data_IF_041240712395
#
_entry.id   IF_041240712395
#
_cell.length_a   1.000
_cell.length_b   1.000
_cell.length_c   1.000
_cell.angle_alpha   90.00
_cell.angle_beta   90.00
_cell.angle_gamma   90.00
#
_symmetry.space_group_name_H-M   'P 1'
#
loop_
_entity.id
_entity.type
_entity.pdbx_description
1 polymer ?
#
# COMPACT_ATOMS: atom_id res chain seq x y z
N UNK A 1 -21.00 0.99 -38.82
CA UNK A 1 -20.13 -0.20 -38.49
C UNK A 1 -18.75 0.00 -38.36
N UNK A 2 -18.03 1.42 -38.34
CA UNK A 2 -17.26 2.10 -38.22
C UNK A 2 -16.82 2.30 -36.69
N UNK A 3 -18.48 3.11 -36.57
CA UNK A 3 -18.82 3.99 -34.86
C UNK A 3 -18.59 2.34 -34.19
N UNK A 4 -19.07 1.53 -34.46
CA UNK A 4 -19.19 0.21 -33.22
C UNK A 4 -17.83 -0.37 -33.25
N UNK A 5 -16.63 -0.56 -34.09
CA UNK A 5 -15.41 -1.00 -33.88
C UNK A 5 -14.70 0.33 -32.92
N UNK A 6 -14.60 1.51 -32.97
CA UNK A 6 -14.21 2.43 -32.82
C UNK A 6 -15.08 2.18 -30.74
N UNK A 7 -15.71 1.75 -30.71
CA UNK A 7 -16.86 1.94 -29.49
C UNK A 7 -16.24 0.64 -28.56
N UNK A 8 -15.89 -0.44 -29.64
CA UNK A 8 -15.33 -1.72 -28.96
C UNK A 8 -14.15 -1.72 -28.32
N UNK A 9 -12.82 -1.00 -29.18
CA UNK A 9 -11.70 -0.60 -29.14
C UNK A 9 -11.18 0.18 -28.20
N UNK A 10 -11.96 1.38 -27.65
CA UNK A 10 -12.31 1.79 -26.65
C UNK A 10 -12.46 1.13 -25.43
N UNK A 11 -13.46 0.11 -25.24
CA UNK A 11 -13.86 -0.60 -24.38
C UNK A 11 -12.62 -1.66 -24.20
N UNK A 12 -12.31 -1.82 -24.73
CA UNK A 12 -11.38 -3.32 -24.90
C UNK A 12 -9.84 -2.41 -23.69
N UNK A 13 -9.69 -1.36 -24.20
CA UNK A 13 -8.30 -0.15 -23.85
C UNK A 13 -8.43 -0.01 -22.57
N UNK A 14 -10.10 0.35 -22.28
CA UNK A 14 -10.49 0.88 -20.94
C UNK A 14 -10.48 -0.57 -20.06
N UNK A 15 -10.71 -1.30 -20.68
CA UNK A 15 -10.71 -2.66 -19.55
C UNK A 15 -9.23 -3.31 -19.43
N UNK A 16 -8.52 -3.09 -20.26
CA UNK A 16 -6.87 -3.56 -19.95
C UNK A 16 -6.56 -2.61 -18.98
N UNK A 17 -6.61 -1.32 -19.38
CA UNK A 17 -5.79 -0.51 -18.44
C UNK A 17 -5.95 -0.32 -16.72
N UNK A 18 -7.76 -0.99 -16.58
CA UNK A 18 -8.50 -0.85 -15.45
C UNK A 18 -7.53 -2.40 -14.89
N UNK A 19 -7.28 -3.62 -15.82
CA UNK A 19 -6.53 -4.68 -15.15
C UNK A 19 -5.05 -4.82 -15.07
N UNK A 20 -4.23 -3.83 -16.21
CA UNK A 20 -3.07 -3.22 -15.90
C UNK A 20 -2.73 -2.45 -14.12
N UNK A 21 -3.94 -1.30 -14.06
CA UNK A 21 -3.79 -1.23 -13.01
C UNK A 21 -4.05 -1.75 -11.67
N UNK A 22 -4.75 -2.45 -11.44
CA UNK A 22 -5.04 -3.59 -10.47
C UNK A 22 -4.08 -4.44 -10.29
N UNK A 23 -3.19 -4.96 -10.87
CA UNK A 23 -1.86 -5.48 -10.94
C UNK A 23 -1.38 -4.87 -10.77
N UNK A 24 -0.80 -3.84 -10.81
CA UNK A 24 0.39 -2.56 -10.08
C UNK A 24 0.20 -2.37 -8.43
N UNK A 25 -1.39 -2.45 -8.39
CA UNK A 25 -1.69 -2.07 -6.77
C UNK A 25 -1.36 -2.92 -6.58
N UNK A 26 -1.68 -4.80 -6.48
CA UNK A 26 -1.16 -6.07 -6.36
C UNK A 26 0.30 -5.76 -5.50
N UNK A 27 1.02 -5.39 -6.97
CA UNK A 27 2.36 -5.60 -6.68
C UNK A 27 3.17 -4.67 -5.35
N UNK A 28 2.24 -3.46 -5.58
CA UNK A 28 2.55 -2.35 -4.73
C UNK A 28 2.38 -3.08 -2.98
N UNK A 29 1.41 -3.31 -3.20
CA UNK A 29 1.14 -4.26 -1.70
C UNK A 29 1.87 -5.45 -1.35
N UNK A 30 2.37 -5.99 -2.68
CA UNK A 30 3.07 -6.74 -1.95
C UNK A 30 4.55 -6.54 -1.34
N UNK A 31 4.88 -5.66 -2.17
CA UNK A 31 5.88 -4.57 -2.11
C UNK A 31 6.12 -4.23 -0.58
N UNK A 32 4.93 -3.73 -0.31
CA UNK A 32 4.86 -3.09 0.99
C UNK A 32 5.23 -4.17 2.61
N UNK A 33 4.33 -4.92 2.15
CA UNK A 33 3.95 -5.72 2.60
C UNK A 33 5.51 -6.62 2.95
N UNK A 34 6.53 -6.95 1.88
CA UNK A 34 7.44 -7.34 2.34
C UNK A 34 8.58 -6.44 3.16
N UNK A 35 8.44 -5.09 2.66
CA UNK A 35 9.56 -3.68 3.45
C UNK A 35 9.01 -3.96 5.01
N UNK A 36 7.36 -3.78 5.00
CA UNK A 36 7.09 -4.24 6.66
C UNK A 36 7.72 -5.34 7.34
N UNK A 37 7.71 -6.37 6.45
CA UNK A 37 8.31 -7.44 7.37
C UNK A 37 9.61 -7.54 7.51
N UNK A 38 10.27 -7.11 6.87
CA UNK A 38 11.83 -6.40 7.37
C UNK A 38 12.05 -6.03 8.34
N UNK A 39 11.21 -4.95 8.79
CA UNK A 39 11.10 -3.88 9.42
C UNK A 39 10.75 -4.88 10.94
N UNK A 40 9.60 -5.57 10.77
CA UNK A 40 9.16 -6.49 11.78
C UNK A 40 10.50 -7.29 12.42
N UNK A 41 11.32 -7.84 11.41
CA UNK A 41 12.35 -9.00 12.12
C UNK A 41 13.74 -7.93 13.20
N UNK A 42 13.47 -6.80 11.95
CA UNK A 42 14.74 -5.63 13.05
C UNK A 42 14.07 -5.25 14.09
N UNK A 43 13.04 -5.30 14.18
CA UNK A 43 12.38 -4.71 15.61
C UNK A 43 12.41 -5.71 16.83
N UNK A 44 11.75 -7.07 16.01
CA UNK A 44 12.40 -8.27 16.82
C UNK A 44 13.50 -8.71 17.44
N UNK A 45 14.65 -8.64 16.52
CA UNK A 45 16.10 -8.85 17.11
C UNK A 45 16.56 -7.44 17.87
N UNK A 46 15.43 -6.51 18.24
CA UNK A 46 16.13 -5.65 18.73
C UNK A 46 16.86 -4.66 18.41
N UNK A 47 17.49 -4.63 16.93
CA UNK A 47 18.09 -4.17 15.80
C UNK A 47 17.76 -2.47 15.64
N UNK A 48 17.33 -2.15 16.22
CA UNK A 48 16.92 -0.87 16.37
C UNK A 48 16.86 0.42 15.37
N UNK A 49 18.62 0.51 15.36
CA UNK A 49 18.79 1.37 14.16
C UNK A 49 18.36 0.61 12.73
N UNK A 50 18.74 -0.52 12.37
CA UNK A 50 18.26 -1.17 11.18
C UNK A 50 16.51 -1.23 11.11
N UNK A 51 16.00 -1.38 11.97
CA UNK A 51 15.14 -1.02 12.04
C UNK A 51 14.20 0.43 11.41
N UNK A 52 14.87 1.36 11.86
CA UNK A 52 14.86 2.71 11.28
C UNK A 52 14.79 3.10 9.94
N UNK A 53 16.15 2.59 9.43
CA UNK A 53 16.48 2.51 8.14
C UNK A 53 15.83 1.66 7.16
N UNK A 54 15.05 0.46 7.44
CA UNK A 54 14.33 -0.25 6.93
C UNK A 54 13.07 0.35 6.59
N UNK A 55 12.72 0.92 8.16
CA UNK A 55 11.14 1.64 7.92
C UNK A 55 11.30 3.10 6.65
N UNK A 56 12.39 3.53 7.11
CA UNK A 56 12.30 4.92 5.96
C UNK A 56 12.31 4.28 4.55
N UNK A 57 13.03 3.04 4.14
CA UNK A 57 12.70 2.62 2.88
C UNK A 57 11.12 2.17 2.38
N UNK A 58 10.44 1.90 3.50
CA UNK A 58 9.21 1.40 3.24
C UNK A 58 8.44 3.01 2.79
N UNK A 59 8.55 3.89 3.70
CA UNK A 59 7.82 4.86 4.04
C UNK A 59 8.44 5.88 2.40
N UNK A 60 9.71 5.83 2.14
CA UNK A 60 9.57 6.44 1.01
C UNK A 60 9.22 5.65 -0.29
N UNK A 61 9.24 4.46 -0.14
CA UNK A 61 8.47 3.49 -1.35
C UNK A 61 7.45 3.98 -1.27
N UNK A 62 6.22 4.28 -0.66
CA UNK A 62 4.90 4.26 0.03
C UNK A 62 4.77 5.81 -0.09
N UNK A 63 5.36 6.83 -0.31
CA UNK A 63 5.01 8.02 -0.92
C UNK A 63 5.54 8.25 -2.13
N UNK A 64 6.40 7.12 -2.46
CA UNK A 64 6.70 7.14 -3.87
C UNK A 64 5.49 6.97 -4.83
N UNK A 65 4.85 6.09 -4.42
CA UNK A 65 3.44 5.77 -4.90
C UNK A 65 2.06 6.34 -4.28
N UNK A 66 2.23 7.20 -3.50
CA UNK A 66 0.83 8.18 -3.24
C UNK A 66 0.15 8.73 -4.11
N UNK A 67 0.51 8.82 -5.09
CA UNK A 67 -0.52 9.83 -6.18
C UNK A 67 -0.76 8.80 -7.05
N UNK A 68 -0.74 7.87 -7.56
CA UNK A 68 -0.85 6.70 -7.98
C UNK A 68 -2.41 6.10 -6.93
N UNK A 69 -1.67 5.55 -6.45
CA UNK A 69 -2.86 5.17 -5.01
C UNK A 69 -4.01 5.92 -4.92
N UNK A 70 -3.90 6.99 -4.73
CA UNK A 70 -4.84 8.67 -4.30
C UNK A 70 -5.50 8.45 -5.78
N UNK A 71 -5.12 8.05 -6.50
CA UNK A 71 -6.08 8.64 -8.08
C UNK A 71 -7.35 8.01 -7.98
N UNK A 72 -7.43 6.91 -7.38
CA UNK A 72 -8.51 5.97 -7.16
C UNK A 72 -9.07 5.48 -5.84
N UNK A 73 -7.92 5.63 -5.30
CA UNK A 73 -8.07 5.02 -3.71
C UNK A 73 -8.98 6.17 -2.39
N UNK A 74 -8.87 5.44 -1.37
CA UNK A 74 -9.87 6.57 -0.44
C UNK A 74 -8.13 7.15 -0.03
N UNK A 75 -8.31 8.33 0.34
CA UNK A 75 -7.52 9.29 1.12
C UNK A 75 -7.59 8.83 2.53
N UNK A 76 -8.65 8.64 2.94
CA UNK A 76 -8.50 8.75 4.30
C UNK A 76 -7.87 7.28 4.48
N UNK A 77 -7.75 5.85 4.09
CA UNK A 77 -6.94 4.97 4.03
C UNK A 77 -5.43 5.09 4.02
N UNK A 78 -4.93 5.92 3.24
CA UNK A 78 -3.37 6.68 2.29
C UNK A 78 -3.07 7.48 3.87
N UNK A 79 -3.85 8.35 4.39
CA UNK A 79 -3.32 9.16 5.56
C UNK A 79 -2.95 8.58 6.79
N UNK A 80 -4.02 7.19 7.06
CA UNK A 80 -3.54 6.48 8.53
C UNK A 80 -2.87 5.84 8.07
N UNK A 81 -2.17 4.96 6.84
CA UNK A 81 -0.99 4.33 6.62
C UNK A 81 0.25 5.48 7.03
N UNK A 82 -0.06 6.59 6.59
CA UNK A 82 1.39 7.49 6.99
C UNK A 82 1.50 7.86 8.61
N UNK A 83 -0.03 8.01 8.94
CA UNK A 83 0.46 8.18 10.76
C UNK A 83 0.79 7.22 11.00
N UNK A 84 0.43 5.51 11.36
CA UNK A 84 0.81 4.36 11.41
C UNK A 84 2.47 4.20 11.11
N UNK A 85 3.10 4.67 9.82
CA UNK A 85 4.41 4.72 10.04
C UNK A 85 5.05 5.64 10.49
N UNK A 86 4.42 6.78 10.83
CA UNK A 86 5.21 7.33 11.61
C UNK A 86 5.09 7.45 13.24
N UNK A 87 3.72 6.48 13.88
CA UNK A 87 3.64 6.00 14.89
C UNK A 87 4.93 4.60 15.25
N UNK A 88 5.19 4.10 13.93
CA UNK A 88 6.10 2.79 14.33
C UNK A 88 7.76 3.74 14.45
N UNK A 89 7.92 4.80 13.46
CA UNK A 89 9.28 5.52 13.58
C UNK A 89 9.31 5.99 15.04
N UNK A 90 8.27 6.66 15.64
CA UNK A 90 8.48 7.08 17.18
C UNK A 90 8.98 6.22 18.20
N UNK A 91 8.10 4.60 18.26
CA UNK A 91 8.49 3.50 18.72
C UNK A 91 9.39 3.19 18.58
N UNK A 92 10.03 2.96 17.79
CA UNK A 92 11.07 2.78 17.12
C UNK A 92 12.64 3.39 17.67
N UNK A 93 12.44 4.58 17.56
CA UNK A 93 12.65 5.82 18.34
C UNK A 93 13.35 6.00 20.04
N UNK A 94 12.33 4.99 20.53
CA UNK A 94 11.86 5.01 22.04
C UNK A 94 12.48 3.62 22.34
N UNK A 95 12.92 3.15 21.59
CA UNK A 95 13.10 1.23 22.17
C UNK A 95 11.73 0.52 22.42
N UNK A 96 10.58 1.12 22.23
CA UNK A 96 9.42 0.25 22.57
C UNK A 96 8.97 -0.51 21.41
N UNK A 97 9.59 -1.95 21.65
CA UNK A 97 9.21 -3.16 20.76
C UNK A 97 7.76 -3.66 20.90
N UNK A 98 7.51 -3.75 22.00
CA UNK A 98 5.90 -3.91 21.87
C UNK A 98 5.05 -3.54 20.99
N UNK A 99 5.15 -2.26 21.27
CA UNK A 99 4.14 -0.83 20.35
C UNK A 99 4.23 -1.08 18.94
N UNK A 100 5.63 -0.58 18.82
CA UNK A 100 6.59 -0.67 17.39
C UNK A 100 5.79 -2.11 16.59
N UNK A 101 5.92 -3.43 17.46
CA UNK A 101 5.45 -4.37 16.41
C UNK A 101 3.96 -4.65 16.02
N UNK A 102 3.01 -3.72 17.25
CA UNK A 102 1.82 -3.80 17.24
C UNK A 102 1.11 -3.17 15.65
N UNK A 103 2.14 -1.84 15.63
CA UNK A 103 1.64 -0.69 14.64
C UNK A 103 2.09 -1.68 13.37
N UNK A 104 3.18 -2.39 13.23
CA UNK A 104 4.13 -2.83 12.07
C UNK A 104 2.64 -3.81 11.53
N UNK A 105 2.24 -4.79 12.62
CA UNK A 105 0.86 -5.54 12.68
C UNK A 105 -0.01 -4.70 11.82
N UNK A 106 -0.78 -3.72 12.62
CA UNK A 106 -1.64 -3.26 11.67
C UNK A 106 -1.17 -2.40 10.36
N UNK A 107 -0.09 -1.88 10.13
CA UNK A 107 0.03 -1.84 8.67
C UNK A 107 -0.01 -2.76 7.97
N UNK A 108 0.41 -4.14 7.96
CA UNK A 108 0.64 -5.21 7.13
C UNK A 108 -1.21 -5.86 6.93
N UNK A 109 -1.64 -5.57 7.48
CA UNK A 109 -3.61 -5.90 7.68
C UNK A 109 -4.04 -4.54 6.65
N UNK A 110 -3.44 -3.62 6.87
CA UNK A 110 -3.98 -2.39 6.00
C UNK A 110 -3.34 -2.32 4.33
N UNK A 111 -2.17 -2.71 4.24
CA UNK A 111 -1.39 -3.29 2.85
C UNK A 111 -2.12 -4.26 2.43
N UNK A 112 -2.69 -5.52 3.01
CA UNK A 112 -3.71 -6.56 2.65
C UNK A 112 -4.80 -6.73 2.16
N UNK A 113 -5.13 -5.00 2.82
CA UNK A 113 -6.51 -4.74 2.07
C UNK A 113 -6.06 -3.55 1.04
N UNK A 114 -5.28 -2.80 0.60
CA UNK A 114 -4.95 -2.30 -0.41
C UNK A 114 -5.63 -2.77 -1.75
N UNK A 115 -5.41 -4.07 -2.45
CA UNK A 115 -5.51 -4.50 -3.66
C UNK A 115 -7.20 -4.67 -3.67
N UNK A 116 -7.83 -5.00 -2.56
CA UNK A 116 -9.52 -5.64 -2.11
C UNK A 116 -10.00 -3.72 -2.40
N UNK A 117 -9.63 -2.72 -2.16
CA UNK A 117 -10.02 -1.48 -1.71
C UNK A 117 -10.19 -0.68 -3.45
N UNK A 118 -9.37 -1.85 -4.30
CA UNK A 118 -9.37 -1.01 -5.92
C UNK A 118 -10.23 -2.16 -7.10
N UNK A 119 -10.43 -2.90 -6.15
CA UNK A 119 -10.96 -3.82 -7.36
C UNK A 119 -12.41 -3.30 -7.26
N UNK A 120 -13.19 -3.72 -8.79
CA UNK A 120 -14.28 -3.31 -9.41
C UNK A 120 -15.54 -4.11 -8.77
N UNK A 121 -16.39 -3.99 -7.82
CA UNK A 121 -17.05 -4.41 -7.14
C UNK A 121 -18.24 -3.87 -7.69
N UNK A 122 -19.56 -4.77 -8.58
CA UNK A 122 -20.80 -4.33 -8.55
C UNK A 122 -21.13 -3.48 -8.00
N UNK A 123 -21.44 -3.52 -6.34
CA UNK A 123 -22.17 -2.37 -5.31
C UNK A 123 -21.44 -1.22 -5.12
N UNK A 124 -19.96 -1.03 -6.24
CA UNK A 124 -19.36 0.66 -5.97
C UNK A 124 -19.86 1.37 -7.54
N UNK A 125 -20.65 0.50 -8.68
CA UNK A 125 -20.77 0.57 -9.81
C UNK A 125 -22.27 1.15 -10.25
N UNK A 126 -23.16 0.52 -9.32
CA UNK A 126 -24.14 0.84 -9.06
C UNK A 126 -24.88 1.50 -7.67
#
# INVERSE_FOLDING_TARGET
MKSFIVALCIGVIMVGGCVLYMMEVEDISDELKNLNKKVIESVKTEEYREAEQRLKKLSEYFEGKIIMLAATGNHTELDQIQIYISQVDEYIKEDQKGDALAFCESLDIMFCHLPKNYRLRPENIL
#
